data_IF_263059162849
#
_entry.id   IF_263059162849
#
_cell.length_a   1.000
_cell.length_b   1.000
_cell.length_c   1.000
_cell.angle_alpha   90.00
_cell.angle_beta   90.00
_cell.angle_gamma   90.00
#
_symmetry.space_group_name_H-M   'P 1'
#
loop_
_entity.id
_entity.type
_entity.pdbx_description
1 polymer ?
#
# COMPACT_ATOMS: atom_id res chain seq x y z
N UNK A 1 -10.29 -6.97 -25.48
CA UNK A 1 -9.82 -5.67 -25.78
C UNK A 1 -8.15 -5.72 -25.54
N UNK A 2 -7.81 -6.39 -24.59
CA UNK A 2 -6.22 -6.14 -24.51
C UNK A 2 -4.86 -7.33 -24.65
N UNK A 3 -6.67 -8.42 -25.65
CA UNK A 3 -5.90 -9.53 -27.02
C UNK A 3 -4.52 -8.88 -28.18
N UNK A 4 -4.83 -7.61 -28.38
CA UNK A 4 -4.36 -6.58 -29.57
C UNK A 4 -2.76 -6.58 -28.97
N UNK A 5 -1.92 -6.79 -29.77
CA UNK A 5 -0.90 -6.40 -29.04
C UNK A 5 -0.55 -4.57 -28.69
N UNK A 6 -1.12 -3.95 -29.49
CA UNK A 6 -0.76 -2.73 -29.71
C UNK A 6 -1.84 -1.83 -28.31
N UNK A 7 -3.16 -2.70 -28.05
CA UNK A 7 -3.13 -2.47 -26.38
C UNK A 7 -3.27 -2.81 -25.26
N UNK A 8 -2.06 -3.75 -25.41
CA UNK A 8 -0.92 -4.10 -23.97
C UNK A 8 -0.01 -3.33 -23.82
N UNK A 9 0.84 -2.94 -25.39
CA UNK A 9 1.66 -2.24 -25.10
C UNK A 9 1.63 -0.95 -24.46
N UNK A 10 0.08 -0.09 -25.07
CA UNK A 10 -0.28 1.23 -24.33
C UNK A 10 -0.55 1.08 -23.09
N UNK A 11 -1.43 0.11 -22.60
CA UNK A 11 -1.36 -0.33 -21.02
C UNK A 11 0.18 -0.29 -20.18
N UNK A 12 0.93 -0.89 -20.75
CA UNK A 12 2.15 -1.32 -19.73
C UNK A 12 2.64 0.16 -20.10
N UNK A 13 2.79 0.47 -21.48
CA UNK A 13 3.35 2.18 -20.81
C UNK A 13 2.28 2.79 -20.05
N UNK A 14 1.11 3.40 -19.81
CA UNK A 14 0.06 4.00 -19.17
C UNK A 14 1.13 3.36 -17.49
N UNK A 15 0.93 2.36 -17.54
CA UNK A 15 1.13 1.98 -15.66
C UNK A 15 2.46 2.27 -15.70
N UNK A 16 3.44 1.50 -16.52
CA UNK A 16 4.78 2.07 -16.24
C UNK A 16 5.43 3.23 -15.73
N UNK A 17 4.63 4.44 -16.44
CA UNK A 17 5.08 5.55 -16.86
C UNK A 17 4.37 6.35 -15.51
N UNK A 18 2.85 6.05 -15.20
CA UNK A 18 2.21 6.44 -14.10
C UNK A 18 3.35 5.69 -12.74
N UNK A 19 3.64 4.92 -12.42
CA UNK A 19 4.07 4.02 -11.34
C UNK A 19 5.65 4.60 -11.13
N UNK A 20 6.32 5.21 -12.22
CA UNK A 20 7.74 6.03 -12.53
C UNK A 20 7.98 7.42 -11.45
N UNK A 21 6.47 7.83 -12.41
CA UNK A 21 6.28 9.05 -12.05
C UNK A 21 5.87 9.37 -10.61
N UNK A 22 5.56 8.45 -9.75
CA UNK A 22 4.78 8.41 -8.30
C UNK A 22 6.21 7.38 -8.01
N UNK A 23 6.87 7.10 -7.83
CA UNK A 23 8.42 6.70 -8.00
C UNK A 23 9.11 7.99 -7.51
N UNK A 24 9.40 8.61 -8.39
CA UNK A 24 10.13 9.84 -8.30
C UNK A 24 9.76 10.74 -7.58
N UNK A 25 8.39 11.53 -7.97
CA UNK A 25 7.68 12.41 -7.39
C UNK A 25 7.62 12.68 -5.87
N UNK A 26 7.16 13.62 -5.56
CA UNK A 26 6.70 13.90 -3.70
C UNK A 26 5.90 13.23 -3.06
N UNK A 27 4.87 12.81 -4.39
CA UNK A 27 3.83 10.91 -3.26
C UNK A 27 4.87 10.21 -2.95
N UNK A 28 5.91 9.62 -3.22
CA UNK A 28 6.86 8.83 -2.69
C UNK A 28 7.73 9.21 -1.40
N UNK A 29 7.57 8.76 -0.24
CA UNK A 29 8.20 8.92 0.23
C UNK A 29 9.84 9.03 0.71
N UNK A 30 10.55 9.50 -0.09
CA UNK A 30 11.99 8.99 -0.35
C UNK A 30 13.05 8.66 0.94
N UNK A 31 12.56 9.03 1.74
CA UNK A 31 13.65 8.98 3.21
C UNK A 31 12.53 7.35 4.22
N UNK A 32 11.35 7.23 4.52
CA UNK A 32 11.23 6.54 4.99
C UNK A 32 10.43 5.55 4.55
N UNK A 33 9.91 5.43 3.04
CA UNK A 33 8.99 4.37 2.39
C UNK A 33 7.91 4.33 2.26
N UNK A 34 6.85 3.92 1.44
CA UNK A 34 5.62 4.32 1.65
C UNK A 34 5.23 5.35 0.77
N UNK A 35 4.08 5.23 0.49
CA UNK A 35 3.12 6.45 -0.54
C UNK A 35 2.60 7.45 0.61
N UNK A 36 2.19 9.13 0.39
CA UNK A 36 1.38 9.76 0.09
C UNK A 36 0.02 9.59 -0.12
N UNK A 37 -0.86 9.74 0.22
CA UNK A 37 -2.13 9.59 -0.13
C UNK A 37 -2.28 9.91 -1.13
N UNK A 38 -2.16 11.40 -1.78
CA UNK A 38 -2.26 12.18 -2.97
C UNK A 38 -1.64 13.16 -3.11
N UNK A 39 -1.35 13.55 -4.31
CA UNK A 39 -0.47 14.98 -4.58
C UNK A 39 -2.14 16.21 -4.70
N UNK A 40 -1.26 17.55 -4.36
CA UNK A 40 -1.90 18.49 -3.80
C UNK A 40 -1.29 19.32 -5.20
N UNK A 41 -1.02 19.02 -6.11
CA UNK A 41 -0.26 19.92 -7.32
C UNK A 41 0.16 18.97 -8.47
N UNK A 42 -0.39 19.01 -9.76
CA UNK A 42 -0.32 18.46 -11.78
C UNK A 42 0.86 18.11 -11.56
N UNK A 43 1.99 18.42 -10.79
CA UNK A 43 3.60 17.88 -10.94
C UNK A 43 3.81 16.30 -10.05
N UNK A 44 3.23 16.63 -8.90
CA UNK A 44 2.95 15.39 -8.12
C UNK A 44 3.99 15.69 -7.00
N UNK A 45 4.57 16.54 -7.00
CA UNK A 45 5.27 16.97 -5.86
C UNK A 45 5.51 17.05 -4.46
N UNK A 46 4.22 17.75 -4.02
CA UNK A 46 3.83 18.32 -2.81
C UNK A 46 2.40 17.47 -2.79
N UNK A 47 2.88 16.54 -1.19
CA UNK A 47 1.72 15.43 -1.15
C UNK A 47 0.82 16.12 -0.18
N UNK A 48 -0.58 15.53 -0.13
CA UNK A 48 -1.03 15.34 1.42
C UNK A 48 -0.47 14.47 2.21
N UNK A 49 0.08 15.10 3.29
CA UNK A 49 0.86 13.74 3.99
C UNK A 49 0.61 12.44 4.93
N UNK A 50 -1.09 12.60 4.41
CA UNK A 50 -1.35 11.58 5.38
C UNK A 50 -1.01 10.00 4.33
N UNK A 51 -0.91 9.05 4.90
CA UNK A 51 -0.51 7.94 4.27
C UNK A 51 -1.37 6.67 4.46
N UNK A 52 -2.28 5.81 3.84
CA UNK A 52 -3.37 5.30 3.91
C UNK A 52 -3.24 4.34 3.71
N UNK A 53 -2.78 2.69 4.62
CA UNK A 53 -3.05 1.32 4.35
C UNK A 53 -3.55 1.09 3.13
N UNK A 54 -4.56 1.40 2.71
CA UNK A 54 -5.30 1.06 1.51
C UNK A 54 -4.85 1.30 0.05
N UNK A 55 -4.26 2.42 -0.29
CA UNK A 55 -3.37 2.58 -0.95
C UNK A 55 -2.09 2.18 -0.73
N UNK A 56 -0.94 1.94 0.05
CA UNK A 56 0.26 1.10 0.02
C UNK A 56 0.53 -0.05 -0.22
N UNK A 57 -0.94 -1.23 0.25
CA UNK A 57 -0.88 -2.91 -0.34
C UNK A 57 -0.89 -2.88 -2.18
N UNK A 58 -1.71 -2.09 -2.49
CA UNK A 58 -2.00 -2.39 -3.89
C UNK A 58 -0.87 -1.58 -4.92
N UNK A 59 -0.17 -0.56 -4.38
CA UNK A 59 0.95 0.18 -5.15
C UNK A 59 2.24 -1.28 -4.71
N UNK A 60 1.91 -1.77 -3.50
CA UNK A 60 3.69 -2.86 -3.40
C UNK A 60 3.20 -4.01 -4.42
N UNK A 61 1.77 -4.40 -4.98
CA UNK A 61 1.70 -5.28 -5.68
C UNK A 61 1.97 -4.99 -7.13
N UNK A 62 1.24 -3.81 -7.24
CA UNK A 62 1.57 -3.27 -8.24
C UNK A 62 2.88 -3.32 -8.73
N UNK A 63 3.83 -2.74 -8.45
CA UNK A 63 5.47 -2.33 -8.46
C UNK A 63 6.07 -3.53 -8.59
N UNK A 64 5.63 -4.59 -7.83
CA UNK A 64 6.12 -6.27 -7.48
C UNK A 64 5.76 -6.61 -8.83
N UNK A 65 4.89 -6.81 -9.51
CA UNK A 65 4.01 -7.18 -10.95
C UNK A 65 4.91 -6.14 -12.32
N UNK A 66 5.65 -5.25 -11.84
CA UNK A 66 6.09 -4.45 -12.68
C UNK A 66 7.85 -4.64 -12.71
N UNK A 67 8.09 -5.27 -11.50
CA UNK A 67 9.73 -5.35 -11.57
C UNK A 67 9.75 -7.00 -11.95
N UNK A 68 8.77 -7.61 -11.72
CA UNK A 68 8.80 -9.37 -12.46
C UNK A 68 9.27 -8.86 -13.48
N UNK A 69 8.43 -7.91 -14.26
CA UNK A 69 8.45 -7.42 -16.10
C UNK A 69 9.91 -7.23 -16.52
N UNK A 70 10.23 -5.98 -15.41
CA UNK A 70 11.14 -5.10 -16.05
C UNK A 70 12.39 -5.31 -15.56
N UNK A 71 12.43 -6.09 -13.89
CA UNK A 71 13.73 -6.17 -13.38
C UNK A 71 14.23 -5.05 -13.35
N UNK A 72 13.62 -3.76 -13.10
CA UNK A 72 14.28 -2.58 -13.29
C UNK A 72 14.33 -2.01 -11.38
N UNK A 73 16.01 -1.88 -11.34
CA UNK A 73 16.36 -1.58 -9.80
C UNK A 73 15.39 -0.49 -8.79
N UNK A 74 15.34 0.31 -9.79
CA UNK A 74 13.85 1.42 -9.15
C UNK A 74 12.64 0.73 -8.39
N UNK A 75 12.15 -0.24 -9.35
CA UNK A 75 10.61 -0.72 -8.99
C UNK A 75 11.22 -1.27 -7.67
N UNK A 76 12.51 -2.17 -7.94
CA UNK A 76 13.13 -3.25 -6.45
C UNK A 76 13.09 -2.17 -5.03
N UNK A 77 13.72 -1.26 -5.29
CA UNK A 77 13.79 -0.37 -4.50
C UNK A 77 12.51 0.02 -3.31
N UNK A 78 11.79 0.45 -4.73
CA UNK A 78 10.46 1.09 -3.78
C UNK A 78 9.96 -0.12 -3.43
N UNK A 79 9.69 -1.49 -4.04
CA UNK A 79 8.96 -2.96 -3.24
C UNK A 79 9.45 -2.60 -1.43
N UNK A 80 10.95 -2.75 -1.64
CA UNK A 80 11.70 -2.93 -0.09
C UNK A 80 11.61 -2.12 0.39
N UNK A 81 11.29 -0.70 0.65
CA UNK A 81 10.94 0.67 1.14
C UNK A 81 10.03 0.73 1.32
N UNK A 82 8.89 0.47 0.98
CA UNK A 82 7.12 0.37 0.77
C UNK A 82 6.99 -0.86 2.09
N UNK A 83 7.60 -2.13 2.08
CA UNK A 83 7.54 -2.78 2.74
C UNK A 83 8.33 -2.82 4.45
N UNK A 84 9.26 -2.19 4.20
CA UNK A 84 10.43 -1.93 5.18
C UNK A 84 9.04 -0.92 6.25
N UNK A 85 8.49 0.20 5.23
CA UNK A 85 7.85 1.39 5.92
C UNK A 85 6.48 0.46 6.69
N UNK A 86 5.89 -0.51 6.02
CA UNK A 86 4.66 -1.59 6.22
C UNK A 86 4.74 -2.30 7.80
N UNK A 87 5.79 -2.68 7.71
CA UNK A 87 6.52 -3.26 8.66
C UNK A 87 6.93 -2.91 10.21
N UNK A 88 7.56 -1.66 9.80
CA UNK A 88 7.96 -0.68 10.68
C UNK A 88 6.92 0.14 11.78
N UNK A 89 5.94 0.77 10.60
CA UNK A 89 5.11 2.27 11.23
C UNK A 89 3.99 1.63 11.09
N UNK A 90 3.21 0.65 10.30
CA UNK A 90 2.15 0.11 10.33
C UNK A 90 1.80 -1.02 11.01
N UNK A 91 2.27 -1.98 10.77
CA UNK A 91 2.00 -3.26 12.13
C UNK A 91 2.08 -3.19 13.28
N UNK A 92 0.88 -3.37 13.96
CA UNK A 92 0.45 -3.79 15.39
C UNK A 92 1.48 -4.71 16.52
N UNK A 93 1.58 -4.65 17.13
CA UNK A 93 2.26 -6.24 18.12
C UNK A 93 1.32 -7.21 18.07
N UNK A 94 -0.15 -7.14 17.78
CA UNK A 94 -1.07 -8.02 17.30
C UNK A 94 -1.07 -8.86 15.69
N UNK A 95 -0.27 -7.93 15.39
CA UNK A 95 0.18 -8.95 13.89
C UNK A 95 -0.38 -8.07 12.01
N UNK A 96 -1.76 -7.31 12.81
CA UNK A 96 -2.36 -6.54 12.04
C UNK A 96 -1.86 -5.42 11.55
N UNK A 97 -2.11 -5.17 10.55
CA UNK A 97 -1.65 -3.18 9.98
C UNK A 97 -2.65 -2.02 10.78
N UNK A 98 -2.48 -1.07 11.52
CA UNK A 98 -3.42 -0.07 11.13
C UNK A 98 -3.73 0.52 10.01
N UNK A 99 -4.59 1.12 10.26
CA UNK A 99 -5.25 2.23 9.08
C UNK A 99 -4.74 3.17 8.13
N UNK A 100 -4.06 3.99 9.00
CA UNK A 100 -3.63 5.22 8.77
C UNK A 100 -2.75 5.89 9.44
N UNK A 101 -1.64 6.76 8.92
CA UNK A 101 -1.00 7.97 9.19
C UNK A 101 -1.87 8.91 9.15
N UNK A 102 -1.70 10.15 10.32
CA UNK A 102 -2.09 11.26 10.32
C UNK A 102 -1.24 12.42 8.73
N UNK A 103 -1.76 13.10 8.54
CA UNK A 103 -1.06 14.07 7.49
C UNK A 103 0.27 15.15 8.91
N UNK A 104 -0.51 15.41 9.65
CA UNK A 104 -0.52 16.12 10.85
C UNK A 104 0.68 15.80 12.12
N UNK A 105 1.71 16.47 12.43
CA UNK A 105 2.45 16.05 13.48
C UNK A 105 2.45 17.49 14.21
N UNK A 106 2.41 17.13 15.93
CA UNK A 106 2.65 18.43 16.59
C UNK A 106 1.18 19.11 15.76
N UNK A 107 -0.04 19.27 15.30
CA UNK A 107 -0.88 20.21 14.62
C UNK A 107 -0.10 21.13 12.84
N UNK A 108 0.62 20.16 13.08
CA UNK A 108 1.01 20.75 11.38
C UNK A 108 1.19 20.10 10.63
N UNK A 109 0.68 20.06 9.57
CA UNK A 109 0.85 18.95 8.24
C UNK A 109 2.35 18.81 7.90
N UNK A 110 2.73 17.71 7.33
CA UNK A 110 4.10 17.47 7.08
C UNK A 110 5.14 17.81 7.71
N UNK A 111 5.01 18.54 9.19
CA UNK A 111 6.04 18.29 10.06
C UNK A 111 6.90 17.34 10.61
N UNK A 112 6.43 16.33 10.43
CA UNK A 112 7.03 14.97 10.60
C UNK A 112 8.02 14.42 9.45
N UNK A 113 7.97 15.36 8.67
CA UNK A 113 8.56 14.32 6.96
C UNK A 113 9.39 15.64 6.23
N UNK A 114 8.83 16.96 6.42
CA UNK A 114 10.04 17.70 6.01
C UNK A 114 11.22 18.28 6.85
N UNK A 115 12.29 19.40 6.17
CA UNK A 115 13.19 19.58 6.65
C UNK A 115 14.09 21.14 6.41
N UNK A 116 14.42 20.92 7.66
CA UNK A 116 15.22 22.86 7.56
C UNK A 116 16.46 22.54 6.91
N UNK A 117 17.02 23.40 6.35
CA UNK A 117 18.39 23.16 5.60
C UNK A 117 19.63 22.81 6.87
N UNK A 118 19.38 23.80 7.92
CA UNK A 118 20.44 23.55 9.00
C UNK A 118 20.50 22.49 10.00
N UNK A 119 18.85 21.62 9.51
CA UNK A 119 18.93 20.22 10.09
C UNK A 119 19.64 19.48 8.96
N UNK A 120 19.20 19.41 8.05
CA UNK A 120 20.36 18.96 6.93
C UNK A 120 21.94 19.41 7.10
N UNK A 121 22.05 20.22 7.04
CA UNK A 121 23.97 20.51 6.87
C UNK A 121 24.13 20.02 8.78
N UNK A 122 23.36 19.50 9.43
CA UNK A 122 24.27 19.03 10.75
C UNK A 122 24.05 17.65 10.59
N UNK A 123 23.31 16.93 10.25
CA UNK A 123 23.41 15.20 9.92
C UNK A 123 24.30 15.04 8.26
N UNK A 124 24.16 15.50 7.37
CA UNK A 124 25.15 15.47 6.06
C UNK A 124 26.11 15.89 5.88
N UNK A 125 26.92 14.77 5.28
CA UNK A 125 28.46 15.66 4.91
C UNK A 125 28.39 16.56 3.37
N UNK A 126 29.65 16.75 2.72
CA UNK A 126 29.43 17.58 1.64
C UNK A 126 29.18 17.12 0.48
N UNK A 127 29.22 15.83 0.34
CA UNK A 127 28.81 15.26 -1.02
C UNK A 127 27.19 14.28 -0.52
N UNK A 128 27.02 14.25 0.35
CA UNK A 128 25.51 13.83 1.04
C UNK A 128 24.64 15.27 0.49
N UNK A 129 24.81 16.46 1.30
CA UNK A 129 24.64 17.62 0.64
C UNK A 129 24.75 17.74 -0.70
N UNK A 130 25.45 17.73 -1.47
CA UNK A 130 25.63 17.80 -3.05
C UNK A 130 24.75 17.05 -3.97
N UNK A 131 24.87 15.95 -3.35
CA UNK A 131 23.71 14.82 -4.10
C UNK A 131 22.11 15.29 -4.16
N UNK A 132 21.82 15.62 -2.76
CA UNK A 132 20.34 16.52 -2.66
C UNK A 132 20.36 17.54 -3.29
N UNK A 133 21.18 18.48 -3.56
CA UNK A 133 21.10 19.48 -4.51
C UNK A 133 20.98 19.46 -5.51
N UNK A 134 21.39 18.46 -6.37
CA UNK A 134 21.92 17.95 -7.76
C UNK A 134 20.30 17.16 -8.24
N UNK A 135 19.85 16.25 -7.31
CA UNK A 135 18.87 15.65 -7.09
C UNK A 135 17.99 15.27 -6.50
N UNK A 136 17.42 16.04 -5.45
CA UNK A 136 16.51 15.51 -4.83
C UNK A 136 15.63 16.81 -3.91
N UNK A 137 15.97 17.48 -5.11
CA UNK A 137 15.58 19.03 -4.48
C UNK A 137 15.58 19.79 -3.48
N UNK A 138 16.83 19.84 -3.49
CA UNK A 138 17.24 21.13 -2.00
C UNK A 138 18.00 22.01 -3.10
N UNK A 139 18.50 21.82 -4.14
CA UNK A 139 19.10 22.76 -5.21
C UNK A 139 18.23 24.37 -5.36
N UNK A 140 16.75 24.63 -4.97
CA UNK A 140 15.84 25.35 -5.25
C UNK A 140 15.51 26.10 -4.12
N UNK A 141 14.34 27.13 -4.29
CA UNK A 141 14.22 26.97 -2.81
C UNK A 141 13.11 25.86 -1.52
N UNK A 142 13.08 26.50 -0.71
CA UNK A 142 11.86 25.56 0.01
C UNK A 142 10.40 25.04 -0.65
N UNK A 143 9.91 24.22 -0.95
CA UNK A 143 8.94 23.89 -1.66
C UNK A 143 7.80 23.51 -0.78
N UNK A 144 7.96 23.52 0.40
CA UNK A 144 6.51 23.58 1.68
C UNK A 144 6.83 24.38 2.99
N UNK A 145 5.92 25.26 2.82
CA UNK A 145 5.89 25.90 4.02
C UNK A 145 7.29 26.82 4.45
N UNK A 146 8.53 26.75 3.47
CA UNK A 146 9.18 27.41 4.38
C UNK A 146 10.29 25.88 4.58
N UNK A 147 10.02 25.04 3.88
CA UNK A 147 10.99 23.92 4.97
C UNK A 147 10.80 22.97 3.26
N UNK A 148 11.91 21.56 3.21
CA UNK A 148 12.05 21.29 1.97
C UNK A 148 11.73 19.84 2.46
N UNK A 149 10.43 19.35 1.31
CA UNK A 149 9.95 18.13 0.86
C UNK A 149 10.95 17.37 -0.30
N UNK A 150 11.44 16.51 0.43
CA UNK A 150 12.60 15.59 -0.22
C UNK A 150 12.03 14.57 -1.21
N UNK A 151 12.36 14.86 -2.66
CA UNK A 151 12.08 14.19 -3.87
C UNK A 151 12.49 13.60 -4.80
N UNK A 152 13.18 12.78 -5.79
CA UNK A 152 13.86 12.97 -7.09
C UNK A 152 13.32 13.68 -7.71
N UNK A 153 14.62 15.03 -8.65
CA UNK A 153 13.90 15.59 -9.64
C UNK A 153 14.06 14.80 -10.79
N UNK A 154 12.49 15.64 -11.60
CA UNK A 154 12.28 14.85 -12.85
C UNK A 154 13.04 15.07 -14.15
N UNK A 155 13.88 15.58 -13.77
CA UNK A 155 15.67 15.66 -15.08
C UNK A 155 16.23 14.29 -14.56
N UNK A 156 16.18 13.81 -13.29
CA UNK A 156 16.74 12.27 -12.85
C UNK A 156 16.47 11.31 -13.23
N UNK A 157 14.80 11.59 -13.75
CA UNK A 157 13.66 10.37 -13.97
C UNK A 157 14.25 9.88 -15.44
N UNK A 158 14.74 9.91 -16.15
CA UNK A 158 15.87 9.56 -17.52
C UNK A 158 16.60 8.81 -17.02
N UNK A 159 17.14 8.89 -15.61
CA UNK A 159 18.76 8.30 -16.19
C UNK A 159 18.78 7.40 -14.36
N UNK A 160 19.34 6.04 -14.27
CA UNK A 160 19.30 5.63 -13.58
C UNK A 160 20.73 5.93 -12.36
N UNK A 161 20.77 5.53 -11.47
CA UNK A 161 21.71 6.39 -10.55
C UNK A 161 22.91 4.69 -10.74
N UNK A 162 24.06 5.62 -10.59
CA UNK A 162 25.39 4.74 -10.39
C UNK A 162 25.13 4.44 -8.94
N UNK A 163 26.40 3.14 -9.38
CA UNK A 163 25.67 2.05 -7.80
C UNK A 163 26.59 3.11 -6.88
N UNK A 164 27.25 4.15 -6.76
CA UNK A 164 28.27 5.25 -5.72
C UNK A 164 26.73 6.45 -5.67
N UNK A 165 25.86 6.69 -6.45
CA UNK A 165 24.41 7.49 -6.15
C UNK A 165 23.98 6.36 -5.36
N UNK A 166 23.58 5.50 -5.37
CA UNK A 166 22.74 4.54 -5.04
C UNK A 166 23.31 4.34 -3.56
N UNK A 167 24.65 4.03 -3.34
CA UNK A 167 25.22 4.32 -2.04
C UNK A 167 24.97 5.48 -1.29
N UNK A 168 25.45 6.70 -1.99
CA UNK A 168 25.31 7.80 -0.99
C UNK A 168 23.53 7.96 -1.03
N UNK A 169 22.74 8.13 -1.84
CA UNK A 169 21.14 8.02 -1.16
C UNK A 169 20.72 6.88 -0.49
N UNK A 170 20.82 5.92 -0.19
CA UNK A 170 21.11 5.21 1.08
C UNK A 170 21.56 5.32 2.26
N UNK A 171 22.89 6.29 2.30
CA UNK A 171 23.43 7.22 3.72
C UNK A 171 22.61 7.95 3.99
N UNK A 172 22.38 8.47 3.19
CA UNK A 172 21.22 9.77 3.55
C UNK A 172 20.38 9.36 4.32
N UNK A 173 19.33 8.08 2.92
CA UNK A 173 18.29 7.59 3.73
C UNK A 173 18.35 6.91 5.50
N UNK A 174 19.33 6.55 5.76
CA UNK A 174 19.36 5.92 7.08
C UNK A 174 19.92 7.01 8.20
N UNK A 175 20.43 8.33 7.77
CA UNK A 175 21.04 9.39 8.60
C UNK A 175 19.24 10.10 9.03
N UNK A 176 19.13 10.45 7.84
CA UNK A 176 17.12 10.99 7.87
C UNK A 176 16.26 10.49 8.39
N UNK A 177 16.50 9.47 8.06
CA UNK A 177 15.52 8.47 9.05
C UNK A 177 15.84 7.53 10.31
N UNK A 178 16.95 7.73 10.84
CA UNK A 178 17.07 7.99 12.00
C UNK A 178 16.55 9.06 12.95
N UNK A 179 17.01 10.49 12.03
CA UNK A 179 16.78 11.49 12.90
C UNK A 179 15.16 11.65 13.00
N UNK A 180 14.64 11.42 11.85
CA UNK A 180 12.83 11.97 11.64
C UNK A 180 12.47 10.73 12.94
N UNK A 181 12.96 9.76 13.25
CA UNK A 181 12.41 8.75 14.24
C UNK A 181 12.28 9.06 15.92
N UNK A 182 12.99 10.11 15.79
CA UNK A 182 13.29 10.96 17.14
C UNK A 182 12.83 12.05 17.54
N UNK A 183 11.68 12.37 15.99
CA UNK A 183 10.17 13.73 16.22
C UNK A 183 9.23 13.03 16.77
N UNK A 184 8.39 14.03 17.16
CA UNK A 184 6.85 13.16 17.59
C UNK A 184 6.14 12.90 15.99
N UNK A 185 5.66 11.70 16.22
CA UNK A 185 5.24 11.00 15.14
C UNK A 185 3.72 11.08 14.89
N UNK A 186 3.40 11.51 13.62
CA UNK A 186 1.61 11.31 13.22
C UNK A 186 0.99 10.70 13.82
N UNK A 187 -0.13 11.41 14.21
CA UNK A 187 -1.22 10.37 14.66
C UNK A 187 -1.50 9.11 13.64
N UNK A 188 -1.58 7.45 14.59
CA UNK A 188 -2.07 6.44 13.85
C UNK A 188 -3.32 6.37 14.20
N UNK A 189 -4.33 5.51 13.04
CA UNK A 189 -5.08 5.23 13.70
C UNK A 189 -5.34 3.74 13.68
N UNK A 190 -5.42 3.34 14.68
CA UNK A 190 -4.59 1.66 14.98
C UNK A 190 -6.16 1.17 14.56
N UNK A 191 -7.22 1.00 14.02
CA UNK A 191 -7.91 -0.27 13.43
C UNK A 191 -7.22 -0.83 12.49
N UNK A 192 -7.89 -2.13 13.05
CA UNK A 192 -7.11 -2.76 11.82
C UNK A 192 -8.45 -3.44 11.08
N UNK A 193 -8.25 -2.93 9.38
CA UNK A 193 -9.87 -3.32 8.76
C UNK A 193 -9.34 -4.11 7.45
N UNK A 194 -10.49 -5.26 8.20
CA UNK A 194 -10.49 -6.46 7.27
C UNK A 194 -10.14 -6.20 5.78
N UNK A 195 -10.41 -5.35 4.96
CA UNK A 195 -10.71 -5.26 3.51
C UNK A 195 -9.32 -4.53 3.32
N UNK A 196 -8.76 -3.67 4.25
CA UNK A 196 -7.51 -3.24 3.85
C UNK A 196 -6.22 -3.71 4.14
N UNK A 197 -6.30 -4.71 5.38
CA UNK A 197 -4.99 -5.93 5.91
C UNK A 197 -4.98 -6.87 4.38
N UNK A 198 -6.11 -7.16 4.39
CA UNK A 198 -6.09 -8.07 3.09
C UNK A 198 -5.63 -7.71 1.70
N UNK A 199 -5.74 -6.12 1.22
CA UNK A 199 -5.21 -5.53 -0.21
C UNK A 199 -3.46 -5.48 0.23
N UNK A 200 -3.41 -5.38 1.91
CA UNK A 200 -1.74 -5.09 2.01
C UNK A 200 -1.07 -6.85 2.11
N UNK A 201 -1.97 -7.66 2.66
CA UNK A 201 -1.33 -9.33 2.71
C UNK A 201 -0.79 -9.60 1.70
N UNK A 202 -1.94 -9.23 -0.22
CA UNK A 202 -1.77 -9.61 -0.83
C UNK A 202 -0.43 -8.80 -1.90
N UNK A 203 -0.42 -7.15 -1.27
CA UNK A 203 1.03 -6.90 -1.20
C UNK A 203 2.09 -7.45 -1.12
N UNK A 204 2.11 -7.57 0.17
CA UNK A 204 3.38 -7.90 0.79
C UNK A 204 3.91 -9.89 0.24
N UNK A 205 2.39 -10.61 -0.09
CA UNK A 205 3.18 -11.62 -0.81
C UNK A 205 3.41 -11.33 -2.58
N UNK A 206 3.06 -11.02 -2.89
CA UNK A 206 3.57 -9.93 -4.50
C UNK A 206 5.22 -9.52 -3.84
N UNK A 207 5.43 -8.47 -2.83
CA UNK A 207 6.76 -8.32 -2.88
C UNK A 207 7.45 -9.52 -2.24
N UNK A 208 7.47 -10.37 -1.32
CA UNK A 208 7.84 -11.69 -1.63
C UNK A 208 8.39 -12.84 -2.20
N UNK A 209 7.07 -12.63 -3.19
CA UNK A 209 7.53 -13.21 -5.01
C UNK A 209 8.73 -12.74 -4.92
N UNK A 210 9.13 -11.69 -5.33
CA UNK A 210 10.12 -10.95 -5.92
C UNK A 210 11.17 -10.60 -4.90
N UNK A 211 11.09 -10.19 -4.06
CA UNK A 211 12.41 -10.04 -2.98
C UNK A 211 13.16 -10.94 -2.34
N UNK A 212 12.10 -12.02 -2.19
CA UNK A 212 12.84 -13.79 -1.05
C UNK A 212 12.87 -13.29 -0.15
N UNK A 213 12.25 -12.23 0.55
CA UNK A 213 12.57 -11.96 2.30
C UNK A 213 11.54 -12.45 2.93
N UNK A 214 12.01 -13.24 3.72
CA UNK A 214 11.11 -14.12 5.02
C UNK A 214 10.40 -13.34 6.11
N UNK A 215 11.18 -11.95 6.34
CA UNK A 215 10.37 -10.98 7.50
C UNK A 215 9.25 -10.45 6.49
N UNK A 216 8.91 -10.20 5.23
CA UNK A 216 7.67 -9.93 4.65
C UNK A 216 6.93 -10.59 4.84
N UNK A 217 7.40 -12.04 4.07
CA UNK A 217 6.00 -13.19 4.30
C UNK A 217 5.56 -13.39 5.65
N UNK A 218 6.63 -13.25 6.71
CA UNK A 218 5.87 -13.99 8.29
C UNK A 218 5.49 -12.24 8.59
N UNK A 219 5.52 -10.73 8.33
CA UNK A 219 4.25 -9.98 8.46
C UNK A 219 2.83 -10.01 7.61
N UNK A 220 2.78 -10.33 6.64
CA UNK A 220 1.72 -11.14 6.13
C UNK A 220 1.01 -12.10 6.85
N UNK A 221 2.08 -12.77 7.17
CA UNK A 221 0.91 -13.83 7.91
C UNK A 221 0.66 -13.64 9.02
N UNK A 222 1.49 -12.90 10.14
CA UNK A 222 0.98 -12.13 10.82
C UNK A 222 -0.01 -11.43 10.99
N UNK A 223 -0.83 -10.69 10.07
CA UNK A 223 -1.65 -10.28 10.01
C UNK A 223 -3.23 -10.50 9.09
N UNK A 224 -2.47 -12.01 8.59
CA UNK A 224 -3.83 -12.80 8.18
C UNK A 224 -4.21 -14.32 9.54
N UNK A 225 -3.09 -13.80 10.34
CA UNK A 225 -3.68 -14.92 11.64
C UNK A 225 -4.30 -14.02 12.41
N UNK A 226 -4.25 -12.70 12.46
CA UNK A 226 -5.11 -12.03 13.46
C UNK A 226 -6.81 -12.27 12.82
N UNK A 227 -7.12 -11.62 11.27
CA UNK A 227 -7.89 -11.77 10.47
C UNK A 227 -8.60 -12.49 10.91
N UNK A 228 -8.12 -13.88 11.11
CA UNK A 228 -8.10 -15.18 11.00
C UNK A 228 -8.93 -15.68 12.37
N UNK A 229 -7.69 -15.39 13.62
CA UNK A 229 -8.44 -15.56 15.05
C UNK A 229 -9.55 -14.70 15.48
N UNK A 230 -9.44 -13.71 14.79
CA UNK A 230 -10.10 -12.27 15.73
C UNK A 230 -11.38 -11.63 14.83
N UNK A 231 -11.10 -11.88 13.77
CA UNK A 231 -12.36 -11.45 12.49
C UNK A 231 -13.19 -12.48 12.41
N UNK A 232 -12.64 -13.34 12.07
CA UNK A 232 -13.37 -15.02 11.33
C UNK A 232 -14.28 -15.39 12.77
N UNK A 233 -15.24 -15.07 13.01
CA UNK A 233 -16.29 -16.00 14.09
C UNK A 233 -17.45 -16.15 13.95
N UNK A 234 -17.79 -17.06 14.16
CA UNK A 234 -19.43 -18.17 13.60
C UNK A 234 -19.71 -18.06 12.32
N UNK A 235 -18.63 -18.67 11.80
CA UNK A 235 -18.77 -18.27 10.08
C UNK A 235 -18.94 -16.90 9.40
N UNK A 236 -18.49 -15.70 10.07
CA UNK A 236 -18.61 -14.78 9.42
C UNK A 236 -17.54 -13.72 9.93
N UNK A 237 -17.41 -13.23 9.24
CA UNK A 237 -15.61 -12.29 9.08
C UNK A 237 -16.56 -10.60 9.42
N UNK A 238 -15.80 -9.73 10.41
CA UNK A 238 -16.10 -8.65 11.06
C UNK A 238 -15.02 -7.90 9.87
N UNK A 239 -15.83 -6.77 9.86
CA UNK A 239 -15.05 -5.31 9.00
C UNK A 239 -14.17 -4.74 9.79
N UNK A 240 -13.94 -5.03 11.08
CA UNK A 240 -13.21 -4.19 12.00
C UNK A 240 -13.17 -5.04 13.49
N UNK A 241 -11.46 -5.02 13.49
CA UNK A 241 -10.67 -5.33 15.02
C UNK A 241 -10.61 -3.67 15.46
N UNK A 242 -10.73 -3.51 16.86
CA UNK A 242 -10.15 -2.74 17.71
C UNK A 242 -10.13 -2.47 18.97
N UNK A 243 -9.50 -2.50 19.99
CA UNK A 243 -9.68 -2.73 21.48
C UNK A 243 -9.83 -3.99 21.93
N UNK A 244 -9.41 -4.79 21.36
CA UNK A 244 -9.29 -6.23 21.23
C UNK A 244 -10.51 -7.43 20.96
N UNK A 245 -11.75 -6.19 20.20
CA UNK A 245 -12.77 -6.47 19.85
C UNK A 245 -13.13 -6.69 18.13
N UNK A 246 -13.32 -8.07 17.46
CA UNK A 246 -13.83 -7.65 16.28
C UNK A 246 -15.37 -7.03 16.74
N UNK A 247 -15.04 -6.33 15.51
CA UNK A 247 -16.80 -5.64 15.52
C UNK A 247 -17.31 -5.22 14.05
N UNK A 248 -18.76 -4.94 13.96
CA UNK A 248 -19.42 -4.95 12.31
C UNK A 248 -19.40 -6.24 11.60
N UNK A 249 -20.47 -6.40 10.40
CA UNK A 249 -20.43 -7.26 10.20
C UNK A 249 -19.66 -7.11 8.78
N UNK A 250 -18.64 -8.18 8.16
CA UNK A 250 -18.05 -7.73 6.85
C UNK A 250 -18.91 -7.44 5.83
N UNK A 251 -18.32 -6.30 4.81
CA UNK A 251 -18.87 -6.06 3.73
C UNK A 251 -18.27 -7.02 2.32
N UNK A 252 -18.89 -6.73 1.25
CA UNK A 252 -18.78 -7.59 -0.15
C UNK A 252 -17.36 -7.19 -0.05
N UNK A 253 -16.37 -6.37 0.66
CA UNK A 253 -15.05 -6.22 -0.12
C UNK A 253 -13.86 -6.36 0.92
N UNK A 254 -14.62 -7.11 2.22
CA UNK A 254 -13.80 -7.59 2.89
C UNK A 254 -13.80 -9.02 2.78
N UNK A 255 -14.66 -9.58 2.16
CA UNK A 255 -14.76 -11.08 1.70
C UNK A 255 -13.84 -11.06 0.27
N UNK A 256 -14.06 -10.28 -0.90
CA UNK A 256 -13.25 -10.30 -1.76
C UNK A 256 -12.03 -10.33 -1.66
N UNK A 257 -11.90 -9.17 -1.28
CA UNK A 257 -9.97 -8.94 -1.01
C UNK A 257 -9.48 -10.13 0.20
N UNK A 258 -10.27 -10.24 0.88
CA UNK A 258 -9.68 -11.63 1.91
C UNK A 258 -9.04 -12.94 0.82
N UNK A 259 -10.24 -13.04 0.55
CA UNK A 259 -10.20 -14.26 -0.66
C UNK A 259 -8.81 -13.91 -1.63
N UNK A 260 -8.95 -12.89 -2.24
CA UNK A 260 -7.75 -12.78 -3.43
C UNK A 260 -6.66 -12.54 -2.52
N UNK A 261 -6.14 -12.26 -1.31
CA UNK A 261 -5.28 -12.26 -0.62
C UNK A 261 -4.83 -13.55 -0.15
N UNK A 262 -5.67 -14.64 0.65
CA UNK A 262 -5.25 -15.73 0.33
C UNK A 262 -4.84 -16.64 -1.00
N UNK A 263 -5.57 -16.28 -2.26
CA UNK A 263 -5.41 -16.88 -3.59
C UNK A 263 -3.68 -16.44 -3.70
N UNK A 264 -3.68 -15.35 -3.75
CA UNK A 264 -1.48 -14.79 -3.50
C UNK A 264 -0.91 -15.26 -2.89
N UNK A 265 -0.98 -15.80 -1.29
CA UNK A 265 -0.22 -16.01 -0.43
C UNK A 265 0.15 -17.89 -0.94
N UNK A 266 -1.03 -18.17 -1.59
CA UNK A 266 -0.90 -19.78 -2.02
C UNK A 266 0.14 -19.96 -3.52
N UNK A 267 0.06 -18.93 -4.02
CA UNK A 267 1.23 -18.57 -5.25
C UNK A 267 2.68 -18.86 -4.32
N UNK A 268 2.58 -18.14 -3.31
CA UNK A 268 4.31 -18.18 -2.64
C UNK A 268 4.50 -19.00 -1.55
N UNK A 269 3.24 -19.94 -0.98
CA UNK A 269 3.71 -20.87 0.11
C UNK A 269 2.21 -21.58 -0.20
N UNK A 270 2.08 -23.13 -0.15
CA UNK A 270 0.87 -23.39 -0.23
C UNK A 270 0.20 -24.23 1.20
N UNK A 271 -0.93 -23.60 1.71
CA UNK A 271 -1.64 -24.34 2.53
C UNK A 271 -2.86 -24.65 2.60
N UNK A 272 -3.19 -25.80 2.77
CA UNK A 272 -4.67 -26.34 2.54
C UNK A 272 -5.72 -26.22 3.02
N UNK A 273 -5.28 -25.73 4.11
CA UNK A 273 -6.67 -25.44 5.46
C UNK A 273 -6.70 -23.79 4.65
N UNK A 274 -5.86 -22.79 4.39
CA UNK A 274 -6.36 -21.47 3.78
C UNK A 274 -6.93 -21.83 2.61
N UNK A 275 -6.81 -22.84 1.21
CA UNK A 275 -7.81 -23.08 0.08
C UNK A 275 -9.16 -23.14 0.81
N UNK A 276 -9.51 -24.07 1.30
CA UNK A 276 -10.27 -24.66 2.01
C UNK A 276 -10.96 -23.49 2.73
N UNK A 277 -10.61 -22.30 3.66
CA UNK A 277 -11.15 -20.93 4.13
C UNK A 277 -11.51 -20.16 3.18
N UNK A 278 -10.32 -19.93 1.93
CA UNK A 278 -11.09 -19.31 0.81
C UNK A 278 -12.42 -19.67 0.44
N UNK A 279 -12.34 -20.84 0.19
CA UNK A 279 -14.02 -21.65 -0.21
C UNK A 279 -14.84 -20.97 0.64
N UNK A 280 -14.79 -21.65 1.75
CA UNK A 280 -15.61 -20.78 2.91
C UNK A 280 -16.00 -19.73 3.12
N UNK A 281 -15.06 -18.40 2.73
CA UNK A 281 -15.79 -17.39 2.42
C UNK A 281 -16.13 -17.01 1.25
N UNK A 282 -15.83 -17.57 0.07
CA UNK A 282 -16.83 -17.54 -0.81
C UNK A 282 -18.14 -17.84 -0.96
N UNK A 283 -18.20 -19.37 -0.68
CA UNK A 283 -19.68 -19.56 0.03
C UNK A 283 -20.51 -18.64 0.67
N UNK A 284 -20.22 -17.96 1.73
CA UNK A 284 -20.16 -17.13 2.61
C UNK A 284 -21.43 -15.38 1.82
N UNK A 285 -19.95 -15.26 1.03
CA UNK A 285 -20.54 -14.32 -0.04
C UNK A 285 -21.15 -14.55 -1.26
N UNK A 286 -21.21 -15.78 -1.64
CA UNK A 286 -22.29 -16.45 -2.13
C UNK A 286 -24.10 -16.28 -1.63
N UNK A 287 -23.76 -16.17 -0.02
CA UNK A 287 -25.00 -16.59 -0.10
C UNK A 287 -25.23 -15.42 0.76
N UNK A 288 -24.69 -14.46 0.96
CA UNK A 288 -24.83 -13.54 1.84
C UNK A 288 -24.62 -12.03 0.94
N UNK A 289 -24.52 -12.46 -0.04
CA UNK A 289 -24.28 -10.57 -1.07
C UNK A 289 -25.09 -10.84 -2.67
N UNK A 290 -25.03 -11.90 -2.81
CA UNK A 290 -25.66 -12.44 -4.18
C UNK A 290 -26.87 -11.42 -4.46
N UNK A 291 -26.92 -10.75 -5.33
CA UNK A 291 -28.29 -10.73 -6.17
C UNK A 291 -28.96 -11.38 -7.05
N UNK A 292 -29.48 -12.81 -6.77
CA UNK A 292 -29.65 -13.62 -7.18
C UNK A 292 -30.99 -13.07 -8.43
N UNK A 293 -31.69 -12.04 -8.21
CA UNK A 293 -32.26 -11.28 -9.78
C UNK A 293 -31.79 -10.26 -10.69
N UNK A 294 -30.90 -9.39 -10.36
CA UNK A 294 -30.48 -8.77 -11.26
C UNK A 294 -28.66 -9.09 -11.62
N UNK A 295 -28.50 -9.79 -11.02
CA UNK A 295 -26.72 -10.28 -10.57
C UNK A 295 -25.63 -9.13 -10.18
N UNK A 296 -24.54 -9.68 -9.88
CA UNK A 296 -23.23 -8.76 -9.34
C UNK A 296 -23.94 -9.24 -7.61
N UNK A 297 -23.23 -7.97 -6.88
CA UNK A 297 -23.57 -8.55 -5.12
C UNK A 297 -23.64 -7.22 -4.70
N UNK A 298 -24.48 -7.11 -3.55
CA UNK A 298 -24.86 -6.04 -2.59
C UNK A 298 -23.32 -5.69 -2.34
N UNK A 299 -22.93 -4.65 -1.38
CA UNK A 299 -22.04 -4.00 -0.86
C UNK A 299 -22.18 -4.78 1.04
N UNK A 300 -23.46 -4.86 1.45
CA UNK A 300 -23.68 -5.39 2.35
C UNK A 300 -24.14 -6.49 2.55
N UNK A 301 -24.34 -7.47 3.42
CA UNK A 301 -24.98 -8.53 3.41
C UNK A 301 -26.67 -8.59 3.65
N UNK A 302 -27.17 -9.80 3.29
CA UNK A 302 -28.77 -9.29 3.23
C UNK A 302 -29.25 -9.58 4.76
N UNK A 303 -28.89 -9.70 6.16
CA UNK A 303 -28.87 -9.91 7.51
C UNK A 303 -28.27 -8.35 8.10
N UNK A 304 -27.66 -7.84 7.07
CA UNK A 304 -27.60 -6.30 7.73
C UNK A 304 -28.53 -5.67 8.48
N UNK A 305 -28.51 -4.28 9.04
CA UNK A 305 -29.56 -3.60 9.92
C UNK A 305 -30.29 -3.14 8.30
N UNK A 306 -31.64 -3.02 8.51
CA UNK A 306 -32.65 -2.43 7.65
C UNK A 306 -31.72 -1.25 7.02
N UNK A 307 -31.38 -1.01 5.45
CA UNK A 307 -30.96 0.02 4.80
C UNK A 307 -32.45 0.15 3.93
N UNK A 308 -32.25 2.09 3.88
CA UNK A 308 -33.23 2.40 2.76
C UNK A 308 -32.43 1.90 1.21
N UNK A 309 -31.85 1.34 1.26
CA UNK A 309 -31.24 1.04 -0.71
C UNK A 309 -29.48 0.23 -0.04
N UNK A 310 -29.56 -0.94 -0.46
CA UNK A 310 -28.19 -1.86 -0.32
C UNK A 310 -28.06 -1.46 -1.86
N UNK A 311 -26.28 -0.21 -1.65
CA UNK A 311 -25.88 -0.06 -2.82
C UNK A 311 -25.11 -1.29 -2.91
N UNK A 312 -24.77 -1.49 -4.71
CA UNK A 312 -23.73 -2.14 -5.57
C UNK A 312 -22.57 -1.25 -6.10
N UNK A 313 -21.31 -1.27 -5.78
CA UNK A 313 -20.39 -0.88 -6.36
C UNK A 313 -19.86 -1.41 -7.45
N UNK A 314 -19.96 -1.05 -8.88
CA UNK A 314 -18.86 -1.48 -10.26
C UNK A 314 -18.21 -0.61 -10.73
N UNK A 315 -17.79 0.78 -10.05
CA UNK A 315 -16.27 1.52 -10.42
C UNK A 315 -15.46 1.64 -9.61
N UNK A 316 -14.23 1.25 -10.18
CA UNK A 316 -13.51 1.47 -8.94
C UNK A 316 -13.06 3.30 -8.51
N UNK A 317 -12.61 3.37 -7.15
CA UNK A 317 -12.55 4.74 -6.66
C UNK A 317 -10.84 4.32 -6.16
N UNK A 318 -10.51 4.86 -4.66
CA UNK A 318 -9.74 4.94 -4.28
C UNK A 318 -8.93 3.24 -3.98
N UNK A 319 -10.24 2.39 -3.87
CA UNK A 319 -10.04 1.05 -4.04
C UNK A 319 -10.55 0.45 -5.03
N UNK A 320 -10.13 -1.06 -5.34
CA UNK A 320 -10.99 -1.79 -6.37
C UNK A 320 -12.44 -1.93 -5.73
N UNK A 321 -13.37 -2.41 -7.06
CA UNK A 321 -14.45 -2.36 -6.27
C UNK A 321 -14.73 -3.30 -6.15
N UNK A 322 -15.42 -4.22 -5.49
CA UNK A 322 -15.75 -5.39 -4.67
C UNK A 322 -16.54 -6.57 -5.82
N UNK A 323 -17.25 -6.03 -6.38
CA UNK A 323 -18.28 -6.64 -7.25
C UNK A 323 -16.71 -6.99 -8.58
N UNK A 324 -15.99 -6.20 -8.96
CA UNK A 324 -14.78 -7.21 -9.46
C UNK A 324 -14.04 -8.24 -9.20
N UNK A 325 -13.67 -7.19 -7.82
CA UNK A 325 -12.83 -8.51 -7.61
C UNK A 325 -13.07 -10.10 -7.03
N UNK A 326 -14.92 -9.73 -6.69
CA UNK A 326 -15.42 -10.82 -6.11
C UNK A 326 -15.81 -11.58 -7.99
N UNK A 327 -15.74 -11.38 -8.68
CA UNK A 327 -16.29 -11.98 -10.22
C UNK A 327 -14.46 -12.68 -10.36
N UNK A 328 -13.79 -11.89 -10.30
CA UNK A 328 -12.21 -12.61 -9.83
C UNK A 328 -12.16 -13.67 -9.07
N UNK A 329 -12.39 -13.41 -8.20
CA UNK A 329 -11.67 -14.33 -7.25
C UNK A 329 -12.93 -15.84 -7.18
N UNK A 330 -13.71 -15.41 -7.97
CA UNK A 330 -14.88 -16.97 -8.49
C UNK A 330 -14.03 -17.79 -9.17
N UNK A 331 -14.04 -16.27 -10.72
CA UNK A 331 -13.36 -17.72 -11.63
C UNK A 331 -12.17 -18.35 -11.30
N UNK A 332 -11.01 -17.72 -10.26
CA UNK A 332 -10.01 -18.28 -9.83
C UNK A 332 -10.09 -19.97 -9.14
N UNK A 333 -11.32 -19.49 -8.30
CA UNK A 333 -11.70 -20.58 -7.56
C UNK A 333 -12.39 -21.83 -8.76
N UNK A 334 -13.04 -22.06 -9.29
CA UNK A 334 -13.68 -22.56 -10.51
C UNK A 334 -13.01 -23.25 -11.28
N UNK A 335 -11.52 -22.74 -11.65
CA UNK A 335 -10.68 -23.64 -12.15
C UNK A 335 -9.60 -24.36 -11.36
#
# INVERSE_FOLDING_TARGET
ELQQPEHRQRAFFMLENTLRHMAFGGINDLIGGGFYRYSTDDQWMIPHFEKMLYDNGPLLALYSDLYSYTKNALYRRVISETADWLMRDMQLPEGGYAASLDADSEGVEGLYYTWQKEQLDALLDTDEMAFLSEHAGLGGQANFEGQWHLHINAMQQQQEFSQQQLACLESIQQKLLHARLQRTPPGRDEKVLTAWNALTIKGMAAAYRVLQNEDILASAENSLALIRDKLWQDGRLHAVYQLGVGRLNGYLDDYAFLIDALLELLQVRWRSEELQWAVQLAEVMLEQFEDRDNGGFFFTSHDHEDLLQRPKAFSDEAMPAGNGIATQVLLRLGY
#
